data_IF_250921565823
#
_entry.id   IF_250921565823
#
_cell.length_a   1.000
_cell.length_b   1.000
_cell.length_c   1.000
_cell.angle_alpha   90.00
_cell.angle_beta   90.00
_cell.angle_gamma   90.00
#
_symmetry.space_group_name_H-M   'P 1'
#
loop_
_entity.id
_entity.type
_entity.pdbx_description
1 polymer ?
#
# COMPACT_ATOMS: atom_id res chain seq x y z
N UNK A 1 9.93 48.02 29.71
CA UNK A 1 10.45 48.90 28.43
C UNK A 1 12.01 48.33 27.60
N UNK A 2 11.74 46.84 27.41
CA UNK A 2 13.62 46.42 27.57
C UNK A 2 14.20 47.00 26.43
N UNK A 3 15.13 47.16 27.19
CA UNK A 3 16.53 48.10 26.90
C UNK A 3 17.46 47.37 25.51
N UNK A 4 17.36 48.03 24.33
CA UNK A 4 18.69 47.73 23.78
C UNK A 4 19.73 47.08 23.45
N UNK A 5 20.14 47.22 24.50
CA UNK A 5 21.61 45.69 25.00
C UNK A 5 20.39 44.54 25.73
N UNK A 6 19.04 44.23 25.51
CA UNK A 6 18.36 43.44 25.70
C UNK A 6 18.22 42.24 24.74
N UNK A 7 17.55 43.36 23.60
CA UNK A 7 17.54 43.23 22.33
C UNK A 7 19.05 42.49 22.05
N UNK A 8 20.38 43.46 21.59
CA UNK A 8 21.40 42.86 21.24
C UNK A 8 22.15 41.58 21.59
N UNK A 9 21.66 41.08 23.09
CA UNK A 9 21.93 40.29 23.84
C UNK A 9 21.13 38.79 23.08
N UNK A 10 19.67 39.20 22.99
CA UNK A 10 18.75 38.03 22.20
C UNK A 10 19.38 37.55 20.95
N UNK A 11 19.70 38.94 20.18
CA UNK A 11 20.12 38.71 18.84
C UNK A 11 21.46 38.12 18.78
N UNK A 12 22.30 38.21 19.59
CA UNK A 12 23.52 37.45 19.52
C UNK A 12 23.40 36.13 19.81
N UNK A 13 22.71 35.58 20.70
CA UNK A 13 22.12 34.27 21.18
C UNK A 13 21.18 33.44 20.20
N UNK A 14 20.40 34.51 19.45
CA UNK A 14 19.80 33.52 18.29
C UNK A 14 21.08 33.16 16.96
N UNK A 15 22.01 33.92 17.34
CA UNK A 15 23.20 33.89 16.07
C UNK A 15 23.91 33.07 16.45
N UNK A 16 24.36 32.41 17.89
CA UNK A 16 25.25 31.40 18.30
C UNK A 16 24.58 29.93 19.00
N UNK A 17 22.99 30.17 18.98
CA UNK A 17 22.67 29.10 19.24
C UNK A 17 21.45 28.83 18.40
N UNK A 18 21.73 28.02 17.01
CA UNK A 18 20.89 27.54 16.16
C UNK A 18 20.27 26.39 16.61
N UNK A 19 19.38 26.09 17.80
CA UNK A 19 18.69 25.08 17.80
C UNK A 19 17.07 25.82 17.46
N UNK A 20 17.05 25.70 15.88
CA UNK A 20 15.90 25.58 15.66
C UNK A 20 15.50 23.85 15.87
N UNK A 21 13.99 23.73 16.65
CA UNK A 21 13.79 22.32 16.76
C UNK A 21 13.99 21.62 15.28
N UNK A 22 15.10 20.74 15.29
CA UNK A 22 15.09 20.26 13.75
C UNK A 22 13.96 19.53 13.51
N UNK A 23 13.04 20.55 12.43
CA UNK A 23 12.66 19.67 11.42
C UNK A 23 13.13 18.50 11.36
N UNK A 24 12.54 17.26 11.42
CA UNK A 24 13.36 16.22 10.99
C UNK A 24 13.22 16.15 9.30
N UNK A 25 13.89 16.13 8.53
CA UNK A 25 14.23 16.10 7.32
C UNK A 25 13.28 14.45 7.34
N UNK A 26 12.70 14.55 6.59
CA UNK A 26 11.71 13.72 5.68
C UNK A 26 13.14 12.83 5.27
N UNK A 27 13.77 11.61 5.54
CA UNK A 27 14.30 10.96 5.27
C UNK A 27 13.51 10.12 6.30
N UNK A 28 13.07 8.78 5.66
CA UNK A 28 12.45 8.00 6.18
C UNK A 28 12.96 7.20 7.69
N UNK A 29 12.53 6.79 8.42
CA UNK A 29 13.26 6.39 9.69
C UNK A 29 14.32 5.29 9.58
N UNK A 30 14.87 4.75 8.29
CA UNK A 30 15.53 3.82 8.07
C UNK A 30 15.30 2.37 8.31
N UNK A 31 14.20 2.23 9.13
CA UNK A 31 13.90 1.12 9.31
C UNK A 31 13.25 -0.05 8.64
N UNK A 32 13.03 0.52 7.02
CA UNK A 32 13.23 -0.55 6.22
C UNK A 32 13.86 -1.42 5.85
N UNK A 33 13.76 -2.82 5.90
CA UNK A 33 15.18 -3.30 5.54
C UNK A 33 15.12 -3.80 4.06
N UNK A 34 16.06 -3.40 2.60
CA UNK A 34 15.50 -3.44 1.21
C UNK A 34 15.89 -4.94 1.15
N UNK A 35 15.03 -5.91 1.50
CA UNK A 35 15.66 -7.57 1.05
C UNK A 35 15.88 -7.93 -0.52
N UNK A 36 15.20 -6.53 -1.64
CA UNK A 36 15.43 -6.31 -2.62
C UNK A 36 17.18 -6.14 -3.42
N UNK A 37 17.93 -5.60 -2.07
CA UNK A 37 19.14 -5.28 -3.00
C UNK A 37 20.02 -6.90 -2.19
N UNK A 38 19.67 -7.90 -1.88
CA UNK A 38 20.13 -8.93 -1.71
C UNK A 38 21.30 -9.37 -3.17
N UNK A 39 22.44 -9.62 -3.87
CA UNK A 39 23.11 -10.41 -4.45
C UNK A 39 22.09 -11.85 -4.82
N UNK A 40 22.00 -11.93 -6.22
CA UNK A 40 21.71 -13.07 -6.69
C UNK A 40 22.49 -14.15 -6.35
N UNK A 41 21.66 -15.32 -6.03
CA UNK A 41 22.60 -16.48 -5.32
C UNK A 41 22.95 -16.02 -4.17
N UNK A 42 22.83 -15.44 -3.63
CA UNK A 42 22.92 -15.06 -2.00
C UNK A 42 20.95 -15.37 -1.33
N UNK A 43 21.57 -15.25 0.39
CA UNK A 43 20.39 -15.06 0.78
C UNK A 43 20.58 -14.33 2.49
N UNK A 44 19.92 -13.39 3.11
CA UNK A 44 19.49 -13.16 4.07
C UNK A 44 19.01 -14.07 5.20
N UNK A 45 19.01 -14.02 6.35
CA UNK A 45 18.28 -14.61 7.51
C UNK A 45 17.89 -13.22 8.57
N UNK A 46 16.61 -13.67 8.41
CA UNK A 46 15.61 -12.29 9.12
C UNK A 46 14.66 -12.81 10.70
N UNK A 47 14.37 -12.67 11.65
CA UNK A 47 13.96 -13.00 12.77
C UNK A 47 12.70 -11.79 13.06
N UNK A 48 11.33 -12.43 12.71
CA UNK A 48 10.27 -12.24 12.47
C UNK A 48 9.63 -11.79 14.03
N UNK A 49 8.95 -10.74 14.41
CA UNK A 49 8.26 -10.37 15.57
C UNK A 49 6.98 -10.02 15.91
N UNK A 50 6.32 -9.84 16.74
CA UNK A 50 4.81 -9.81 16.73
C UNK A 50 4.61 -8.19 16.56
N UNK A 51 3.13 -7.92 16.15
CA UNK A 51 2.98 -6.49 15.80
C UNK A 51 2.98 -5.94 17.65
N UNK A 52 3.17 -4.78 17.53
CA UNK A 52 2.76 -3.90 18.39
C UNK A 52 0.98 -3.81 19.20
N UNK A 53 0.29 -3.99 17.62
CA UNK A 53 -1.05 -3.94 17.81
C UNK A 53 -1.62 -5.73 18.66
N UNK A 54 -1.98 -5.26 19.66
CA UNK A 54 -2.64 -6.48 20.44
C UNK A 54 -3.65 -7.24 19.79
N UNK A 55 -4.57 -6.27 18.98
CA UNK A 55 -5.88 -6.71 18.07
C UNK A 55 -5.28 -7.09 16.76
N UNK A 56 -4.53 -7.24 16.39
CA UNK A 56 -3.71 -7.68 14.82
C UNK A 56 -3.77 -9.33 15.40
N UNK A 57 -4.08 -10.18 14.88
CA UNK A 57 -4.33 -11.84 15.22
C UNK A 57 -3.53 -12.02 14.19
N UNK A 58 -2.73 -11.23 13.22
CA UNK A 58 -1.85 -11.89 12.42
C UNK A 58 -0.30 -10.91 12.62
N UNK A 59 1.15 -11.63 12.27
CA UNK A 59 2.11 -10.66 12.56
C UNK A 59 2.72 -9.74 11.86
N UNK A 60 1.45 -9.74 10.59
CA UNK A 60 2.01 -8.80 9.70
C UNK A 60 0.53 -8.08 9.28
N UNK A 61 0.36 -7.03 8.57
CA UNK A 61 -0.53 -6.21 8.33
C UNK A 61 -0.06 -6.31 6.43
N UNK A 62 -1.69 -5.91 5.63
CA UNK A 62 -1.47 -5.96 4.20
C UNK A 62 -1.98 -5.12 3.78
N UNK A 63 -0.51 -4.59 3.07
CA UNK A 63 -0.90 -2.78 2.01
C UNK A 63 -1.18 -3.30 0.62
N UNK A 64 -1.90 -2.81 0.09
CA UNK A 64 -2.19 -2.69 -1.29
C UNK A 64 -2.33 -0.99 -1.63
N UNK A 65 -1.39 -1.11 -2.99
CA UNK A 65 -1.35 0.39 -3.37
C UNK A 65 -1.82 0.02 -5.44
N UNK A 66 -1.81 1.04 -5.76
CA UNK A 66 -1.95 1.13 -7.44
C UNK A 66 -1.02 2.30 -7.74
N UNK A 67 -0.40 1.57 -9.12
CA UNK A 67 0.19 2.76 -9.88
C UNK A 67 0.09 3.02 -10.93
N UNK A 68 -0.45 4.46 -10.98
CA UNK A 68 -0.54 5.25 -12.49
C UNK A 68 0.48 5.60 -12.65
N UNK A 69 0.42 5.47 -14.03
CA UNK A 69 1.44 6.13 -14.82
C UNK A 69 1.34 6.93 -16.04
N UNK A 70 1.86 8.42 -15.95
CA UNK A 70 1.65 9.70 -16.84
C UNK A 70 2.55 9.98 -17.57
N UNK A 71 2.14 10.58 -18.55
CA UNK A 71 3.32 11.06 -20.03
C UNK A 71 3.36 12.31 -19.59
N UNK A 72 4.66 12.09 -18.18
CA UNK A 72 5.50 13.66 -17.94
C UNK A 72 4.58 14.32 -16.64
N UNK A 73 4.37 15.88 -16.70
CA UNK A 73 4.44 16.40 -15.54
C UNK A 73 3.78 17.66 -16.51
N UNK A 74 2.64 18.36 -16.30
CA UNK A 74 2.15 20.10 -16.49
C UNK A 74 3.26 20.76 -16.36
N UNK A 75 3.49 21.25 -17.36
CA UNK A 75 4.61 22.97 -17.43
C UNK A 75 5.83 21.84 -18.04
N UNK A 76 6.23 20.85 -17.59
CA UNK A 76 7.35 20.31 -18.58
C UNK A 76 7.31 20.09 -20.13
N UNK A 77 8.22 19.66 -20.93
CA UNK A 77 7.99 19.25 -22.17
C UNK A 77 7.27 18.20 -22.49
N UNK A 78 5.94 18.56 -22.57
CA UNK A 78 4.31 17.28 -22.92
C UNK A 78 4.22 17.19 -24.42
N UNK A 79 4.54 16.53 -24.98
CA UNK A 79 4.97 14.70 -24.56
C UNK A 79 6.33 14.24 -24.67
N UNK A 80 6.59 13.75 -22.86
CA UNK A 80 8.20 14.26 -22.40
C UNK A 80 8.21 12.12 -23.18
N UNK A 81 9.42 12.14 -23.18
CA UNK A 81 10.07 10.66 -23.39
C UNK A 81 10.10 9.90 -21.99
N UNK A 82 9.77 10.63 -20.99
CA UNK A 82 9.99 10.46 -19.84
C UNK A 82 8.74 10.06 -18.88
N UNK A 83 8.36 8.76 -18.66
CA UNK A 83 6.99 8.31 -18.03
C UNK A 83 7.07 9.06 -16.21
N UNK A 84 5.95 9.30 -16.08
CA UNK A 84 5.58 9.37 -14.45
C UNK A 84 4.92 8.43 -13.78
N UNK A 85 5.93 7.90 -12.52
CA UNK A 85 4.60 6.88 -11.54
C UNK A 85 4.12 7.34 -10.28
N UNK A 86 3.05 7.31 -10.28
CA UNK A 86 1.98 8.23 -8.89
C UNK A 86 1.43 6.96 -7.90
N UNK A 87 2.25 6.71 -7.10
CA UNK A 87 1.60 5.73 -6.12
C UNK A 87 0.37 5.72 -5.47
N UNK A 88 -0.96 5.17 -5.47
CA UNK A 88 -1.85 5.35 -4.50
C UNK A 88 -2.02 4.46 -3.69
N UNK A 89 -2.74 4.94 -2.55
CA UNK A 89 -3.65 3.45 -1.75
C UNK A 89 -4.52 2.65 -2.18
N UNK A 90 -5.13 1.89 -2.06
CA UNK A 90 -6.61 1.09 -2.60
C UNK A 90 -7.10 1.29 -1.39
N UNK A 91 -8.31 1.59 -1.00
CA UNK A 91 -9.16 2.13 -0.08
C UNK A 91 -10.04 0.39 0.45
N UNK A 92 -9.44 -0.56 0.04
CA UNK A 92 -9.91 -1.99 0.01
C UNK A 92 -8.95 -2.49 1.42
N UNK A 93 -7.93 -2.20 1.62
CA UNK A 93 -7.41 -2.37 2.57
C UNK A 93 -7.40 -1.68 4.53
N UNK A 94 -8.26 -0.87 3.96
CA UNK A 94 -9.08 -0.02 4.98
C UNK A 94 -10.67 -0.41 4.71
N UNK A 95 -10.98 -1.84 4.82
CA UNK A 95 -12.23 -2.42 4.29
C UNK A 95 -13.14 -1.17 3.76
N UNK A 96 -12.84 -0.15 3.15
CA UNK A 96 -13.49 0.28 2.67
C UNK A 96 -13.56 0.23 0.79
N UNK A 97 -14.09 0.72 -0.19
CA UNK A 97 -14.55 0.70 -1.23
C UNK A 97 -13.37 0.95 -2.56
N UNK A 98 -12.64 0.17 -3.63
CA UNK A 98 -11.51 1.28 -4.36
C UNK A 98 -12.35 1.73 -5.34
N UNK A 99 -12.45 2.66 -5.79
CA UNK A 99 -12.95 2.83 -6.88
C UNK A 99 -12.05 2.48 -8.55
N UNK A 100 -11.18 2.79 -8.14
CA UNK A 100 -10.00 2.09 -9.55
C UNK A 100 -10.21 0.11 -9.94
N UNK A 101 -10.39 0.06 -8.61
CA UNK A 101 -10.64 -1.91 -8.95
C UNK A 101 -11.99 -1.55 -9.16
N UNK A 102 -13.05 -1.18 -8.87
CA UNK A 102 -14.32 -1.31 -9.39
C UNK A 102 -14.79 -1.17 -11.36
N UNK A 103 -13.47 0.12 -11.80
CA UNK A 103 -13.62 0.56 -12.74
C UNK A 103 -13.32 -0.80 -13.82
N UNK A 104 -11.71 -1.04 -13.18
CA UNK A 104 -11.57 -2.27 -14.41
C UNK A 104 -11.98 -3.63 -13.93
N UNK A 105 -12.97 -3.88 -13.35
CA UNK A 105 -13.47 -5.06 -13.18
C UNK A 105 -13.56 -5.54 -14.37
N UNK A 106 -14.91 -5.06 -14.98
CA UNK A 106 -15.31 -5.21 -16.41
C UNK A 106 -14.59 -5.74 -17.33
N UNK A 107 -12.84 -5.03 -17.52
CA UNK A 107 -12.47 -4.95 -18.59
C UNK A 107 -11.66 -6.42 -18.10
N UNK A 108 -11.36 -7.57 -17.52
CA UNK A 108 -11.40 -8.79 -17.00
C UNK A 108 -12.01 -9.99 -17.99
N UNK A 109 -12.90 -9.41 -18.45
CA UNK A 109 -14.39 -10.02 -19.25
C UNK A 109 -13.78 -9.56 -20.49
N UNK A 110 -13.29 -8.52 -21.00
CA UNK A 110 -12.56 -8.34 -22.41
C UNK A 110 -10.87 -8.45 -22.77
N UNK A 111 -10.72 -9.31 -23.52
CA UNK A 111 -9.35 -9.86 -23.92
C UNK A 111 -8.48 -9.31 -24.19
N UNK A 112 -8.90 -7.72 -25.16
CA UNK A 112 -8.52 -6.58 -25.59
C UNK A 112 -8.13 -5.66 -24.19
N UNK A 113 -9.02 -5.89 -23.41
CA UNK A 113 -8.85 -4.57 -21.79
C UNK A 113 -8.09 -5.48 -20.66
N UNK A 114 -7.46 -6.48 -20.70
CA UNK A 114 -6.89 -7.21 -20.04
C UNK A 114 -5.43 -6.88 -19.53
N UNK A 115 -4.57 -6.19 -20.56
CA UNK A 115 -3.42 -5.81 -20.47
C UNK A 115 -3.55 -4.39 -19.36
N UNK A 116 -4.35 -3.35 -20.15
CA UNK A 116 -4.91 -2.18 -19.60
C UNK A 116 -4.97 -2.76 -17.97
N UNK A 117 -5.84 -3.57 -17.69
CA UNK A 117 -6.51 -3.91 -16.64
C UNK A 117 -5.56 -4.30 -15.53
N UNK A 118 -4.75 -5.16 -15.86
CA UNK A 118 -2.98 -5.66 -15.53
C UNK A 118 -2.19 -4.00 -14.72
N UNK A 119 -2.16 -3.10 -15.45
CA UNK A 119 -1.59 -2.01 -15.08
C UNK A 119 -2.02 -1.42 -14.47
N UNK A 120 -3.36 -1.33 -14.10
CA UNK A 120 -3.60 -0.24 -12.77
C UNK A 120 -4.66 -1.81 -11.69
N UNK A 121 -4.18 -2.86 -11.76
CA UNK A 121 -3.98 -3.61 -10.77
C UNK A 121 -3.40 -3.52 -9.75
N UNK A 122 -4.13 -3.76 -8.62
CA UNK A 122 -3.13 -3.17 -6.67
C UNK A 122 -2.31 -4.71 -7.07
N UNK A 123 -1.23 -3.63 -6.78
CA UNK A 123 -0.21 -4.44 -5.94
C UNK A 123 -0.51 -4.95 -4.42
N UNK A 124 -0.07 -6.21 -4.16
CA UNK A 124 -0.06 -6.48 -2.98
C UNK A 124 1.19 -6.64 -1.88
N UNK A 125 1.71 -5.97 -1.14
CA UNK A 125 2.81 -6.00 -0.03
C UNK A 125 2.35 -6.37 0.96
N UNK A 126 2.98 -6.67 2.20
CA UNK A 126 2.58 -7.24 3.67
C UNK A 126 3.95 -7.10 4.13
N UNK A 127 3.50 -6.43 5.24
CA UNK A 127 4.99 -5.51 5.95
C UNK A 127 4.54 -6.45 7.04
N UNK A 128 6.31 -6.99 7.75
CA UNK A 128 6.05 -7.50 8.94
C UNK A 128 7.20 -6.67 9.74
N UNK A 129 7.55 -7.21 11.21
CA UNK A 129 8.59 -6.41 11.75
C UNK A 129 9.42 -7.65 12.52
N UNK A 130 10.80 -6.91 12.52
CA UNK A 130 11.62 -8.03 12.99
C UNK A 130 13.28 -7.77 13.22
N UNK A 131 14.25 -8.30 13.41
CA UNK A 131 15.90 -8.26 13.64
C UNK A 131 16.13 -8.94 11.99
N UNK A 132 17.11 -8.40 11.24
CA UNK A 132 18.08 -8.60 10.36
C UNK A 132 19.69 -9.64 11.68
N UNK A 133 19.31 -10.72 11.11
CA UNK A 133 20.27 -11.92 11.66
C UNK A 133 21.36 -11.70 10.92
N UNK A 134 21.14 -11.90 9.80
CA UNK A 134 22.58 -12.00 8.26
C UNK A 134 21.70 -11.27 7.25
N UNK A 135 22.70 -10.16 6.94
CA UNK A 135 22.72 -9.43 5.80
C UNK A 135 24.27 -9.95 4.87
N UNK A 136 23.65 -10.13 3.38
CA UNK A 136 24.81 -10.39 2.48
C UNK A 136 25.39 -9.25 1.96
N UNK A 137 24.60 -8.24 2.49
CA UNK A 137 25.05 -6.63 2.05
C UNK A 137 25.13 -6.18 2.75
N UNK A 138 26.03 -5.16 2.89
CA UNK A 138 26.55 -3.42 4.04
C UNK A 138 24.84 -2.67 3.74
N UNK A 139 24.62 -2.48 4.57
CA UNK A 139 23.79 -1.18 4.22
C UNK A 139 24.13 0.15 5.07
N UNK A 140 24.03 1.28 4.50
CA UNK A 140 24.40 2.88 4.44
C UNK A 140 24.64 3.53 5.49
N UNK A 141 22.62 3.09 5.60
CA UNK A 141 22.33 3.84 6.88
C UNK A 141 21.60 2.69 8.05
N UNK A 142 21.81 2.27 8.51
CA UNK A 142 21.33 1.28 9.33
C UNK A 142 20.93 2.17 10.82
N UNK A 143 19.73 1.83 11.14
CA UNK A 143 18.85 2.46 11.66
C UNK A 143 19.54 2.64 13.53
N UNK A 144 19.27 3.56 14.14
CA UNK A 144 19.62 3.55 15.48
C UNK A 144 18.55 1.99 16.32
N UNK A 145 17.18 1.90 16.03
CA UNK A 145 16.22 1.35 16.41
C UNK A 145 16.96 -0.24 15.55
N UNK A 146 17.34 -1.80 16.15
CA UNK A 146 17.47 -2.74 15.17
C UNK A 146 16.46 -3.24 14.78
N UNK A 147 15.70 -2.82 15.29
CA UNK A 147 14.40 -3.74 14.90
C UNK A 147 13.75 -2.80 13.59
N UNK A 148 13.64 -3.74 12.06
CA UNK A 148 13.30 -3.50 11.48
C UNK A 148 11.81 -4.12 10.76
N UNK A 149 11.35 -2.95 9.61
CA UNK A 149 9.96 -3.45 8.86
C UNK A 149 10.11 -4.23 7.80
N UNK A 150 10.12 -5.34 7.26
CA UNK A 150 10.01 -5.77 5.88
C UNK A 150 8.71 -5.55 5.09
N UNK A 151 8.97 -4.94 3.90
CA UNK A 151 7.74 -4.88 3.10
C UNK A 151 7.74 -6.15 2.42
N UNK A 152 7.53 -7.32 2.91
CA UNK A 152 7.48 -8.24 1.71
C UNK A 152 6.52 -8.45 0.60
N UNK A 153 6.99 -9.00 -0.39
CA UNK A 153 6.49 -9.19 -1.51
C UNK A 153 5.28 -10.94 -1.73
N UNK A 154 4.33 -10.91 -2.93
CA UNK A 154 3.65 -11.72 -2.05
C UNK A 154 3.98 -13.05 -2.81
N UNK A 155 5.52 -13.26 -2.93
CA UNK A 155 5.62 -14.61 -3.77
C UNK A 155 6.76 -15.26 -2.19
N UNK A 156 6.99 -14.32 -1.22
CA UNK A 156 7.85 -14.61 -0.16
C UNK A 156 6.28 -15.04 0.88
N UNK A 157 5.38 -13.99 0.73
CA UNK A 157 4.49 -14.38 1.54
C UNK A 157 3.59 -15.39 1.81
N UNK A 158 3.42 -15.95 0.52
CA UNK A 158 2.57 -17.62 -0.27
C UNK A 158 3.31 -18.55 0.67
N UNK A 159 4.58 -18.64 0.96
CA UNK A 159 5.76 -19.11 1.82
C UNK A 159 5.81 -19.30 3.28
N UNK A 160 5.47 -17.91 3.99
CA UNK A 160 5.21 -17.86 4.96
C UNK A 160 3.87 -18.24 5.43
N UNK A 161 2.83 -17.86 4.87
CA UNK A 161 1.68 -18.31 5.36
C UNK A 161 1.09 -19.79 4.83
N UNK A 162 1.70 -20.88 3.73
CA UNK A 162 1.60 -22.26 3.80
C UNK A 162 2.35 -22.66 4.89
N UNK A 163 3.42 -21.99 5.87
CA UNK A 163 4.31 -22.98 6.47
C UNK A 163 3.63 -22.53 7.78
N UNK A 164 2.58 -21.39 8.11
CA UNK A 164 2.00 -21.06 9.30
C UNK A 164 0.92 -22.54 9.31
N UNK A 165 0.36 -22.86 8.00
CA UNK A 165 -1.01 -23.61 8.34
C UNK A 165 0.00 -25.21 8.79
N UNK A 166 0.84 -25.51 8.62
CA UNK A 166 1.93 -26.58 8.72
C UNK A 166 1.53 -26.80 9.72
N UNK A 167 0.82 -28.33 10.06
CA UNK A 167 1.07 -28.79 11.36
C UNK A 167 2.53 -29.20 12.05
N UNK A 168 3.43 -29.30 11.51
CA UNK A 168 4.78 -29.38 12.07
C UNK A 168 5.54 -28.15 12.31
N UNK A 169 4.61 -26.84 11.84
CA UNK A 169 5.09 -25.71 12.52
C UNK A 169 4.63 -25.85 14.30
N UNK A 170 5.39 -26.05 15.63
CA UNK A 170 5.35 -26.25 16.65
C UNK A 170 5.27 -24.83 17.59
N UNK A 171 6.06 -24.33 17.37
CA UNK A 171 5.92 -22.73 17.80
C UNK A 171 5.51 -21.61 16.50
N UNK A 172 4.70 -21.09 17.21
CA UNK A 172 4.56 -19.14 16.36
C UNK A 172 5.86 -18.72 15.98
N UNK A 173 5.86 -18.35 14.51
CA UNK A 173 7.38 -18.06 14.45
C UNK A 173 8.18 -16.70 15.04
N UNK A 174 7.14 -16.11 15.40
CA UNK A 174 7.67 -14.78 16.25
C UNK A 174 7.70 -15.06 17.62
N UNK A 175 7.52 -16.09 18.14
CA UNK A 175 7.70 -16.34 19.53
C UNK A 175 9.34 -16.27 20.18
N UNK A 176 9.31 -15.59 21.45
CA UNK A 176 10.73 -15.03 21.79
C UNK A 176 11.44 -16.29 22.28
N UNK A 177 11.54 -17.18 22.30
CA UNK A 177 11.94 -18.31 22.93
C UNK A 177 12.04 -19.60 21.98
N UNK A 178 10.60 -19.90 21.54
CA UNK A 178 10.48 -20.86 20.67
C UNK A 178 10.22 -20.24 19.31
N UNK A 179 10.62 -19.36 18.73
CA UNK A 179 10.41 -18.78 17.57
C UNK A 179 11.47 -19.38 16.40
N UNK A 180 11.10 -19.02 15.20
CA UNK A 180 11.66 -20.01 13.85
C UNK A 180 12.01 -18.66 13.19
N UNK A 181 14.08 -18.65 12.85
CA UNK A 181 14.46 -17.71 11.49
C UNK A 181 13.98 -17.57 9.89
N UNK A 182 14.06 -16.67 9.39
CA UNK A 182 13.31 -17.22 7.85
C UNK A 182 14.83 -16.53 7.04
N UNK A 183 14.84 -17.36 5.98
CA UNK A 183 16.19 -17.53 4.89
C UNK A 183 15.16 -16.94 4.03
N UNK A 184 15.43 -15.58 3.52
CA UNK A 184 15.13 -14.63 2.24
C UNK A 184 16.33 -15.26 1.34
N UNK A 185 16.01 -16.20 0.47
CA UNK A 185 17.25 -16.69 -1.27
C UNK A 185 16.28 -16.05 -2.17
N UNK A 186 17.49 -15.07 -2.37
CA UNK A 186 17.23 -14.32 -3.86
C UNK A 186 17.96 -15.35 -5.25
N UNK A 187 17.39 -15.92 -5.76
CA UNK A 187 17.36 -16.36 -6.93
C UNK A 187 17.35 -15.69 -8.45
N UNK A 188 17.66 -15.80 -9.63
CA UNK A 188 16.98 -15.32 -11.02
C UNK A 188 15.90 -16.09 -12.01
N UNK A 189 15.30 -15.98 -12.38
CA UNK A 189 14.05 -16.52 -13.03
C UNK A 189 14.12 -16.06 -14.28
N UNK A 190 14.67 -16.33 -15.61
CA UNK A 190 14.93 -15.32 -16.47
C UNK A 190 15.58 -14.12 -16.47
N UNK A 191 14.91 -12.82 -16.21
CA UNK A 191 15.69 -11.26 -15.98
C UNK A 191 14.97 -11.22 -14.66
N UNK A 192 13.66 -11.81 -14.38
CA UNK A 192 13.14 -11.56 -12.97
C UNK A 192 13.68 -12.22 -11.40
N UNK A 193 13.77 -11.76 -10.41
CA UNK A 193 14.25 -11.90 -9.26
C UNK A 193 13.24 -12.97 -8.39
N UNK A 194 13.57 -14.34 -8.08
CA UNK A 194 12.73 -15.44 -7.62
C UNK A 194 13.26 -15.40 -6.50
N UNK A 195 12.48 -15.58 -5.41
CA UNK A 195 12.14 -15.95 -3.89
C UNK A 195 12.02 -17.33 -3.46
N UNK A 196 11.37 -18.04 -4.37
CA UNK A 196 10.99 -19.14 -4.24
C UNK A 196 11.95 -20.03 -2.67
N UNK A 197 12.92 -19.98 -3.68
CA UNK A 197 13.82 -21.18 -2.26
C UNK A 197 13.63 -20.45 -1.14
N UNK A 198 13.50 -19.61 -0.79
CA UNK A 198 13.23 -18.64 0.82
C UNK A 198 12.65 -19.51 1.37
N UNK A 199 13.27 -19.72 2.91
CA UNK A 199 12.41 -21.07 3.76
C UNK A 199 13.23 -20.66 5.55
N UNK A 200 12.07 -21.42 6.32
CA UNK A 200 12.21 -21.43 7.34
C UNK A 200 13.81 -21.76 7.93
N UNK A 201 14.19 -21.86 9.11
CA UNK A 201 15.31 -22.50 9.77
C UNK A 201 15.13 -23.54 10.51
N UNK A 202 15.73 -24.64 10.43
CA UNK A 202 15.32 -25.69 11.01
C UNK A 202 15.13 -25.85 12.42
N UNK A 203 15.69 -25.23 12.74
CA UNK A 203 16.01 -25.41 14.09
C UNK A 203 15.09 -24.18 14.76
N UNK A 204 14.43 -24.07 15.92
CA UNK A 204 13.81 -22.71 16.35
C UNK A 204 14.96 -22.62 16.84
N UNK A 205 14.93 -20.71 17.23
CA UNK A 205 16.49 -20.22 18.51
C UNK A 205 15.23 -19.33 19.35
N UNK A 206 16.17 -19.16 20.22
CA UNK A 206 15.46 -17.85 21.37
C UNK A 206 16.11 -16.67 20.72
N UNK A 207 15.25 -15.28 21.24
CA UNK A 207 16.06 -13.89 20.74
C UNK A 207 17.06 -14.02 21.63
N UNK A 208 18.25 -13.76 21.80
CA UNK A 208 19.27 -13.25 22.17
C UNK A 208 18.78 -11.99 23.28
N UNK A 209 20.34 -11.99 24.56
CA UNK A 209 19.74 -10.45 25.15
C UNK A 209 20.12 -9.31 24.79
N UNK A 210 20.44 -9.02 23.37
CA UNK A 210 20.78 -7.97 23.00
C UNK A 210 19.38 -7.56 22.56
N UNK A 211 18.62 -8.48 21.70
CA UNK A 211 17.71 -8.59 20.50
C UNK A 211 15.99 -8.04 21.74
N UNK A 212 16.50 -8.89 22.75
CA UNK A 212 15.39 -8.61 24.01
C UNK A 212 15.73 -7.49 24.58
N UNK A 213 16.90 -6.63 24.94
CA UNK A 213 16.82 -5.28 25.63
C UNK A 213 16.56 -4.46 24.52
N UNK A 214 16.45 -4.64 23.18
CA UNK A 214 16.46 -3.85 22.07
C UNK A 214 14.93 -3.36 21.92
N UNK A 215 14.18 -4.79 22.03
CA UNK A 215 12.45 -4.59 22.23
C UNK A 215 12.28 -3.76 23.33
N UNK A 216 12.61 -4.26 24.81
CA UNK A 216 12.61 -3.25 25.87
C UNK A 216 12.74 -1.69 25.70
N UNK A 217 13.75 -1.39 25.17
CA UNK A 217 14.13 -0.22 24.88
C UNK A 217 13.09 0.59 23.64
N UNK A 218 13.31 -0.04 22.77
CA UNK A 218 12.71 0.73 21.37
C UNK A 218 11.06 0.32 21.35
N UNK A 219 10.89 -0.85 21.97
CA UNK A 219 9.26 -0.66 21.65
C UNK A 219 9.26 -1.84 20.30
N UNK A 220 7.77 -2.23 19.95
CA UNK A 220 7.43 -2.93 18.82
C UNK A 220 6.69 -1.62 18.07
N UNK A 221 6.94 -1.94 16.86
CA UNK A 221 6.00 -1.40 15.61
C UNK A 221 4.59 -1.51 15.37
N UNK A 222 4.08 -0.65 15.62
CA UNK A 222 2.19 -0.62 15.03
C UNK A 222 2.08 -0.77 13.88
N UNK A 223 2.64 -1.98 12.93
CA UNK A 223 2.68 -2.31 11.33
C UNK A 223 1.28 -1.32 11.15
N UNK A 224 0.26 -1.13 11.42
CA UNK A 224 -0.56 -0.35 10.80
C UNK A 224 -0.78 1.52 10.60
N UNK A 225 0.09 1.48 11.00
CA UNK A 225 0.76 2.96 10.84
C UNK A 225 1.55 3.22 10.02
N UNK A 226 1.79 2.22 9.34
CA UNK A 226 2.65 1.98 8.35
C UNK A 226 2.23 1.94 6.77
N UNK A 227 0.55 1.71 6.66
CA UNK A 227 0.06 1.89 5.65
C UNK A 227 0.21 2.86 5.36
N UNK A 228 0.55 3.98 5.58
CA UNK A 228 -0.68 4.99 5.41
C UNK A 228 -1.84 5.48 6.12
N UNK A 229 -2.03 6.91 5.71
CA UNK A 229 -3.35 7.30 6.18
C UNK A 229 -4.78 7.09 5.30
N UNK A 230 -5.47 6.75 6.01
CA UNK A 230 -6.66 6.39 5.18
C UNK A 230 -7.40 7.34 4.50
N UNK A 231 -7.66 7.51 3.31
CA UNK A 231 -8.30 8.39 2.50
C UNK A 231 -9.10 8.95 2.98
N UNK A 232 -9.29 10.62 2.74
CA UNK A 232 -10.84 10.91 2.96
C UNK A 232 -11.72 11.33 1.73
N UNK A 233 -12.42 11.66 1.95
CA UNK A 233 -13.44 11.93 0.25
C UNK A 233 -13.04 12.54 -0.45
N UNK A 234 -12.25 13.63 -0.30
CA UNK A 234 -11.96 14.62 -1.30
C UNK A 234 -10.26 13.70 -1.63
N UNK A 235 -9.61 13.39 -1.10
CA UNK A 235 -8.61 12.37 -1.31
C UNK A 235 -9.01 11.17 -2.36
N UNK A 236 -10.30 10.37 -2.34
CA UNK A 236 -10.48 9.88 -3.05
C UNK A 236 -11.40 9.97 -4.18
N UNK A 237 -11.62 11.07 -4.30
CA UNK A 237 -12.18 11.51 -5.74
C UNK A 237 -10.89 12.16 -6.23
N UNK A 238 -9.51 13.04 -5.96
CA UNK A 238 -8.60 12.82 -6.46
C UNK A 238 -7.97 11.42 -6.98
N UNK A 239 -7.95 10.43 -6.40
CA UNK A 239 -7.97 9.10 -6.80
C UNK A 239 -8.34 8.77 -8.30
N UNK A 240 -9.54 8.94 -8.47
CA UNK A 240 -10.77 8.77 -9.30
C UNK A 240 -10.40 9.97 -10.17
N UNK A 241 -9.84 10.92 -9.87
CA UNK A 241 -9.36 11.93 -11.01
C UNK A 241 -8.27 11.48 -11.57
N UNK A 242 -7.30 11.34 -10.77
CA UNK A 242 -5.36 10.84 -11.46
C UNK A 242 -5.99 9.44 -11.93
N UNK A 243 -6.61 9.02 -11.37
CA UNK A 243 -6.99 7.75 -12.75
C UNK A 243 -7.57 7.66 -13.94
N UNK A 244 -8.65 8.49 -14.18
CA UNK A 244 -9.48 9.02 -15.37
C UNK A 244 -7.85 9.59 -16.72
N UNK A 245 -7.57 10.20 -15.84
CA UNK A 245 -6.26 10.99 -16.62
C UNK A 245 -5.17 10.59 -17.01
N UNK A 246 -4.89 8.99 -15.99
CA UNK A 246 -3.73 8.16 -16.26
C UNK A 246 -4.57 7.41 -17.93
N UNK A 247 -5.52 7.32 -17.35
CA UNK A 247 -6.38 6.54 -18.62
C UNK A 247 -6.14 7.34 -20.17
N UNK A 248 -6.59 8.53 -19.96
CA UNK A 248 -6.44 9.06 -21.27
C UNK A 248 -4.94 9.80 -21.79
N UNK A 249 -3.98 9.22 -20.65
CA UNK A 249 -2.57 9.12 -21.23
C UNK A 249 -2.03 11.05 -21.00
N UNK A 250 -2.75 11.91 -20.20
CA UNK A 250 -2.51 13.17 -19.34
C UNK A 250 -1.49 13.07 -18.96
N UNK A 251 -0.50 14.63 -18.65
CA UNK A 251 0.27 14.84 -17.99
C UNK A 251 0.00 14.66 -16.33
N UNK A 252 0.81 14.66 -15.48
CA UNK A 252 0.49 14.55 -13.94
C UNK A 252 0.41 15.57 -13.38
N UNK A 253 -0.80 16.40 -13.07
CA UNK A 253 -0.56 18.03 -12.51
C UNK A 253 0.25 18.21 -10.78
N UNK A 254 1.36 18.39 -11.19
CA UNK A 254 2.29 18.78 -9.14
C UNK A 254 1.01 20.11 -8.57
N UNK A 255 1.21 20.67 -9.32
CA UNK A 255 0.16 22.12 -8.52
C UNK A 255 -1.67 21.85 -7.51
N UNK A 256 -2.15 20.90 -8.67
CA UNK A 256 -3.53 20.10 -8.14
C UNK A 256 -3.25 18.88 -7.25
N UNK A 257 -2.59 18.41 -7.96
CA UNK A 257 -2.37 16.86 -6.83
C UNK A 257 -1.08 16.70 -5.86
N UNK A 258 -0.08 16.94 -5.95
CA UNK A 258 1.37 17.00 -5.63
C UNK A 258 1.09 16.95 -4.15
N UNK A 259 0.07 17.83 -3.58
CA UNK A 259 -0.15 17.89 -2.03
C UNK A 259 -0.65 16.38 -1.21
N UNK A 260 -0.96 15.36 -2.07
CA UNK A 260 -1.86 14.41 -1.86
C UNK A 260 -0.82 13.56 -2.19
N UNK A 261 -0.72 13.11 -3.54
CA UNK A 261 0.17 12.22 -4.07
C UNK A 261 1.58 12.29 -5.13
N UNK A 262 2.11 12.29 -4.70
CA UNK A 262 3.53 12.50 -5.44
C UNK A 262 4.38 11.75 -6.17
N UNK A 263 4.38 11.80 -7.56
CA UNK A 263 5.20 11.22 -8.30
C UNK A 263 6.78 10.50 -8.01
N UNK A 264 6.90 9.48 -8.22
CA UNK A 264 7.89 8.96 -7.84
C UNK A 264 9.38 9.78 -8.72
N UNK A 265 10.49 10.12 -8.08
CA UNK A 265 12.01 10.88 -8.42
C UNK A 265 11.50 12.30 -9.21
N UNK A 266 10.54 13.19 -8.57
CA UNK A 266 10.24 14.38 -8.56
C UNK A 266 10.94 15.36 -7.59
N UNK A 267 12.11 15.17 -7.36
CA UNK A 267 13.06 15.42 -6.46
C UNK A 267 12.90 15.55 -5.08
N UNK A 268 13.78 14.73 -4.14
CA UNK A 268 14.40 15.04 -3.38
C UNK A 268 14.53 14.34 -2.10
N UNK A 269 13.43 13.02 -1.90
CA UNK A 269 13.42 12.33 -0.67
C UNK A 269 12.79 10.30 -1.06
N UNK A 270 13.58 9.18 -0.76
CA UNK A 270 13.03 8.29 -1.00
C UNK A 270 11.70 7.93 -0.08
N UNK A 271 10.82 8.98 -0.10
CA UNK A 271 9.53 9.18 0.74
C UNK A 271 8.25 8.68 -0.18
N UNK A 272 7.97 7.02 0.11
CA UNK A 272 7.13 6.47 -0.74
C UNK A 272 6.05 6.33 0.41
N UNK A 273 5.36 7.49 0.68
CA UNK A 273 4.64 8.07 2.04
C UNK A 273 3.82 9.17 1.63
N UNK A 274 2.82 9.39 1.48
CA UNK A 274 2.19 10.95 1.42
C UNK A 274 2.01 11.52 2.78
N UNK A 275 2.70 11.88 3.35
CA UNK A 275 2.44 12.99 4.19
C UNK A 275 1.95 14.00 3.67
N UNK A 276 0.57 14.31 3.93
CA UNK A 276 -0.28 15.59 3.27
C UNK A 276 0.19 16.62 4.37
N UNK A 277 0.40 17.31 4.32
CA UNK A 277 0.69 18.59 5.06
C UNK A 277 -0.18 19.46 4.81
N UNK A 278 -1.15 19.90 6.07
CA UNK A 278 -2.10 20.50 6.15
C UNK A 278 -2.25 22.09 5.74
N UNK A 279 -2.77 22.46 4.24
CA UNK A 279 -3.32 23.71 4.52
C UNK A 279 -4.34 24.10 3.36
N UNK A 280 -5.16 24.40 4.24
CA UNK A 280 -6.39 24.98 3.82
C UNK A 280 -6.66 26.28 2.64
N UNK A 281 -6.59 25.81 1.43
CA UNK A 281 -7.06 26.69 0.24
C UNK A 281 -8.28 26.00 -0.46
N UNK A 282 -9.51 26.85 -0.05
CA UNK A 282 -10.82 26.71 -0.98
C UNK A 282 -10.43 26.97 -2.56
N UNK A 283 -10.07 26.12 -3.61
CA UNK A 283 -10.40 26.68 -5.00
C UNK A 283 -11.78 26.30 -5.74
N UNK A 284 -12.76 27.28 -6.09
CA UNK A 284 -14.16 27.33 -6.51
C UNK A 284 -13.54 26.89 -7.90
N UNK A 285 -14.32 25.93 -8.22
CA UNK A 285 -14.17 25.25 -9.66
C UNK A 285 -15.68 25.98 -10.67
N UNK A 286 -14.86 26.95 -11.13
CA UNK A 286 -15.36 27.39 -12.30
C UNK A 286 -16.33 27.08 -13.38
N UNK A 287 -17.26 26.30 -13.05
CA UNK A 287 -17.91 26.07 -14.12
C UNK A 287 -18.98 27.31 -15.43
N UNK A 288 -18.55 27.17 -16.03
CA UNK A 288 -19.01 27.99 -17.18
C UNK A 288 -19.71 27.07 -18.10
N UNK A 289 -21.48 27.57 -17.69
CA UNK A 289 -22.60 27.02 -18.83
C UNK A 289 -22.71 27.91 -20.38
N UNK A 290 -23.05 27.30 -21.36
CA UNK A 290 -23.35 28.30 -22.67
C UNK A 290 -24.27 26.94 -23.23
N UNK A 291 -25.20 27.58 -24.28
CA UNK A 291 -26.42 27.27 -24.02
C UNK A 291 -26.60 26.73 -25.53
N UNK A 292 -27.91 26.14 -25.45
CA UNK A 292 -29.01 25.96 -26.30
C UNK A 292 -28.95 24.50 -27.95
N UNK A 293 -29.87 24.36 -28.05
CA UNK A 293 -31.42 24.36 -28.00
C UNK A 293 -32.38 23.14 -28.78
N UNK A 294 -32.98 22.60 -27.77
CA UNK A 294 -34.34 21.88 -28.67
C UNK A 294 -34.35 21.27 -29.96
N UNK A 295 -35.15 20.44 -30.09
CA UNK A 295 -35.90 19.83 -30.86
C UNK A 295 -37.00 18.56 -30.42
N UNK A 296 -38.09 18.86 -30.14
CA UNK A 296 -39.19 17.52 -30.47
C UNK A 296 -39.99 17.92 -31.30
N UNK A 297 -41.61 17.39 -31.70
CA UNK A 297 -42.10 16.02 -31.06
C UNK A 297 -42.80 14.73 -32.36
N UNK A 298 -42.56 13.67 -32.04
CA UNK A 298 -43.66 12.87 -32.52
C UNK A 298 -43.92 11.90 -31.58
N UNK A 299 -45.67 11.64 -31.29
CA UNK A 299 -46.37 11.13 -30.76
C UNK A 299 -46.61 9.81 -31.39
N UNK A 300 -46.83 8.58 -30.84
CA UNK A 300 -47.36 7.66 -30.23
C UNK A 300 -47.54 6.40 -30.85
N UNK A 301 -47.13 5.53 -30.89
CA UNK A 301 -48.14 4.07 -30.77
C UNK A 301 -48.18 3.09 -29.26
N UNK A 302 -49.23 2.42 -29.38
CA UNK A 302 -49.68 1.83 -27.88
C UNK A 302 -48.99 0.33 -28.14
N UNK A 303 -48.90 0.19 -26.55
CA UNK A 303 -48.82 -0.95 -26.07
C UNK A 303 -49.32 -2.41 -27.00
N UNK A 304 -48.82 -3.95 -26.40
CA UNK A 304 -49.24 -4.40 -25.26
C UNK A 304 -48.38 -5.38 -24.20
N UNK A 305 -48.58 -4.59 -22.95
CA UNK A 305 -48.68 -5.94 -21.70
C UNK A 305 -47.99 -7.04 -22.05
N UNK A 306 -46.72 -7.02 -21.76
CA UNK A 306 -46.17 -8.66 -21.22
C UNK A 306 -45.78 -9.16 -19.50
N UNK A 307 -46.86 -9.62 -19.15
CA UNK A 307 -47.13 -10.78 -17.84
C UNK A 307 -45.75 -11.19 -17.09
N UNK A 308 -46.11 -10.45 -16.09
CA UNK A 308 -45.66 -10.58 -14.69
C UNK A 308 -45.40 -12.10 -14.47
N UNK A 309 -44.53 -12.97 -14.84
CA UNK A 309 -44.48 -14.28 -14.02
C UNK A 309 -44.43 -13.76 -12.59
N UNK A 310 -45.40 -15.36 -11.82
CA UNK A 310 -45.82 -15.46 -10.42
C UNK A 310 -44.51 -15.57 -9.55
N UNK A 311 -44.69 -14.71 -8.52
CA UNK A 311 -43.86 -15.18 -7.24
C UNK A 311 -43.86 -16.36 -6.74
N UNK A 312 -42.87 -16.73 -6.84
CA UNK A 312 -42.78 -18.61 -6.17
C UNK A 312 -42.59 -18.40 -4.43
N UNK A 313 -43.62 -19.06 -4.31
CA UNK A 313 -43.70 -18.87 -2.20
C UNK A 313 -42.40 -20.04 -1.98
N UNK A 314 -41.53 -19.39 -0.68
CA UNK A 314 -40.29 -19.89 -0.45
C UNK A 314 -40.67 -21.43 0.23
N UNK A 315 -41.98 -21.81 0.28
CA UNK A 315 -42.26 -23.34 0.81
C UNK A 315 -41.82 -24.23 -0.29
N UNK A 316 -42.36 -23.88 -1.64
CA UNK A 316 -42.22 -24.86 -2.59
C UNK A 316 -40.72 -25.31 -2.93
N UNK A 317 -39.93 -23.80 -2.56
CA UNK A 317 -38.59 -24.43 -2.76
C UNK A 317 -37.77 -25.64 -2.12
N UNK A 318 -38.24 -25.35 -0.96
CA UNK A 318 -38.27 -25.76 0.56
C UNK A 318 -38.54 -27.25 0.04
N UNK A 319 -39.63 -28.10 -0.55
CA UNK A 319 -40.11 -28.96 -0.74
C UNK A 319 -39.42 -29.74 -1.88
N UNK A 320 -38.98 -28.91 -2.97
CA UNK A 320 -38.39 -29.44 -4.04
C UNK A 320 -36.79 -29.75 -3.60
N UNK A 321 -36.02 -29.16 -2.60
CA UNK A 321 -34.68 -29.56 -1.83
C UNK A 321 -34.90 -30.99 -0.99
N UNK A 322 -36.27 -31.12 -0.57
CA UNK A 322 -36.38 -32.09 0.31
C UNK A 322 -36.65 -33.79 -0.55
N UNK A 323 -37.36 -33.15 -1.81
CA UNK A 323 -37.14 -34.40 -2.80
C UNK A 323 -36.05 -34.92 -2.98
N UNK A 324 -35.53 -33.93 -3.46
CA UNK A 324 -33.77 -34.58 -4.85
C UNK A 324 -32.98 -35.26 -3.04
N UNK A 325 -32.91 -34.90 -2.07
CA UNK A 325 -32.36 -34.97 -0.86
C UNK A 325 -32.85 -36.53 -0.41
N UNK A 326 -33.72 -37.23 -1.00
CA UNK A 326 -34.67 -38.06 -0.60
C UNK A 326 -34.09 -39.27 -1.70
N UNK A 327 -34.26 -38.66 -2.85
CA UNK A 327 -34.17 -39.53 -4.12
C UNK A 327 -32.18 -40.01 -4.07
N UNK A 328 -31.71 -38.93 -3.90
CA UNK A 328 -30.16 -39.43 -3.60
C UNK A 328 -29.94 -40.69 -2.55
N UNK A 329 -30.51 -40.99 -1.71
CA UNK A 329 -30.55 -41.78 -0.19
C UNK A 329 -30.83 -43.31 -0.62
N UNK A 330 -31.46 -43.83 -1.89
CA UNK A 330 -31.45 -45.25 -2.81
C UNK A 330 -30.76 -45.36 -3.03
#
# INVERSE_FOLDING_TARGET
>A
MASLAEIKAKLLASQKGGDKPKSTGSGGDNASYPFWNIPVGSNATIRFLPDADPDNTFFWVKREVIKLTFQGVVGGEYPTTKEVTVTVPCNEMFGGTCPITQAIRPWWKDDAKKDMARQYYKKKSYIFQGFVVNSPFAEENVPENPIRRFVINPSIYEIIEKSIIDPEMEDMPTDYIGGTDFKVAKTQKGEWANYSNSNWMRKPRSLSETEMASIEKHGLFDLKSYLGRKPDEAEMDAIKTLFELSLAGEPYDMEAFGQWYRPWGARGDDSGGGDAVAAKTSVVVNRTPAPAAVAAPVEEAAEPAVERAPSRNPQDILETIRLRTQANKK
#
